data_IF_978587435573
#
_entry.id   IF_978587435573
#
_cell.length_a   1.000
_cell.length_b   1.000
_cell.length_c   1.000
_cell.angle_alpha   90.00
_cell.angle_beta   90.00
_cell.angle_gamma   90.00
#
_symmetry.space_group_name_H-M   'P 1'
#
loop_
_entity.id
_entity.type
_entity.pdbx_description
1 polymer ?
#
# COMPACT_ATOMS: atom_id res chain seq x y z
N UNK A 1 5.72 7.07 0.69
CA UNK A 1 5.83 6.15 1.60
C UNK A 1 6.89 4.67 0.60
N UNK A 2 7.65 4.10 1.50
CA UNK A 2 8.51 2.81 1.39
C UNK A 2 7.35 1.98 0.25
N UNK A 3 6.27 1.92 0.08
CA UNK A 3 5.64 0.95 -1.13
C UNK A 3 5.21 1.78 -2.25
N UNK A 4 4.34 3.11 -1.66
CA UNK A 4 3.67 3.58 -1.96
C UNK A 4 4.22 4.67 -3.36
N UNK A 5 5.40 4.62 -3.16
CA UNK A 5 5.91 5.63 -4.04
C UNK A 5 6.97 4.63 -5.50
N UNK A 6 7.28 3.75 -5.13
CA UNK A 6 7.60 2.85 -6.22
C UNK A 6 5.98 2.81 -7.00
N UNK A 7 4.93 2.11 -6.12
CA UNK A 7 4.05 2.16 -6.77
C UNK A 7 3.27 2.95 -7.70
N UNK A 8 3.07 4.54 -7.44
CA UNK A 8 3.48 5.48 -8.50
C UNK A 8 4.42 6.16 -9.21
N UNK A 9 5.44 5.65 -9.29
CA UNK A 9 6.31 5.60 -10.20
C UNK A 9 6.26 4.86 -11.38
N UNK A 10 5.80 3.29 -10.74
CA UNK A 10 5.42 2.47 -11.87
C UNK A 10 4.09 2.63 -12.41
N UNK A 11 2.99 3.12 -11.69
CA UNK A 11 1.80 3.68 -12.94
C UNK A 11 2.57 4.57 -13.36
N UNK A 12 2.79 5.59 -13.06
CA UNK A 12 3.42 6.86 -14.17
C UNK A 12 4.09 6.10 -15.35
N UNK A 13 5.05 5.47 -15.46
CA UNK A 13 5.87 4.58 -16.53
C UNK A 13 5.24 3.83 -17.56
N UNK A 14 3.86 3.35 -16.62
CA UNK A 14 3.05 2.44 -17.35
C UNK A 14 1.98 3.10 -17.80
N UNK A 15 2.51 4.46 -18.25
CA UNK A 15 1.28 5.40 -18.68
C UNK A 15 -0.15 5.76 -18.83
N UNK A 16 -0.33 5.29 -17.24
CA UNK A 16 -1.58 6.11 -16.17
C UNK A 16 -1.93 7.32 -16.79
N UNK A 17 -2.54 7.99 -16.88
CA UNK A 17 -3.06 9.35 -17.69
C UNK A 17 -3.04 9.90 -16.27
N UNK A 18 -4.00 9.61 -15.35
CA UNK A 18 -4.49 10.37 -14.35
C UNK A 18 -4.04 9.54 -12.92
N UNK A 19 -2.39 10.21 -11.99
CA UNK A 19 -2.66 9.97 -10.97
C UNK A 19 -2.96 10.63 -9.31
N UNK A 20 -3.39 10.11 -8.52
CA UNK A 20 -3.84 10.87 -7.23
C UNK A 20 -3.05 10.22 -6.15
N UNK A 21 -2.13 10.81 -5.66
CA UNK A 21 -1.31 10.94 -4.41
C UNK A 21 -1.60 11.43 -3.16
N UNK A 22 -2.42 10.73 -2.19
CA UNK A 22 -2.51 10.71 -0.62
C UNK A 22 -1.58 10.55 0.23
N UNK A 23 -0.94 11.76 1.19
CA UNK A 23 0.38 11.44 2.01
C UNK A 23 0.29 12.75 2.77
N UNK A 24 0.28 13.34 4.14
CA UNK A 24 0.70 14.27 4.34
C UNK A 24 2.06 14.11 5.16
N UNK A 25 3.03 13.57 5.26
CA UNK A 25 4.29 13.17 5.87
C UNK A 25 5.35 14.29 4.85
N UNK A 26 6.52 14.54 4.99
CA UNK A 26 7.35 15.49 4.81
C UNK A 26 8.71 14.21 3.96
N UNK A 27 10.02 14.39 3.37
CA UNK A 27 10.71 13.41 3.36
C UNK A 27 11.82 13.44 4.28
N UNK A 28 12.05 12.34 5.00
CA UNK A 28 13.15 12.85 6.07
C UNK A 28 13.85 11.70 5.31
N UNK A 29 15.53 11.96 6.19
CA UNK A 29 16.41 11.46 5.99
C UNK A 29 16.32 9.68 6.02
N UNK A 30 15.44 9.25 7.27
CA UNK A 30 15.57 7.85 7.50
C UNK A 30 14.83 7.01 6.37
N UNK A 31 14.32 8.10 5.39
CA UNK A 31 13.13 7.27 4.49
C UNK A 31 14.38 6.44 3.39
N UNK A 32 16.01 6.86 3.34
CA UNK A 32 16.86 6.74 2.28
C UNK A 32 17.20 5.36 1.91
N UNK A 33 16.50 3.99 2.84
CA UNK A 33 17.01 2.88 2.64
C UNK A 33 16.00 2.29 1.73
N UNK A 34 14.79 2.99 1.82
CA UNK A 34 13.43 2.07 0.98
C UNK A 34 12.32 3.22 -0.12
N UNK A 35 12.64 4.30 0.24
CA UNK A 35 11.83 5.61 -0.79
C UNK A 35 12.37 5.79 -1.86
N UNK A 36 12.19 5.74 -2.99
CA UNK A 36 12.23 6.57 -4.22
C UNK A 36 12.63 8.08 -4.19
N UNK A 37 11.51 8.79 -3.22
CA UNK A 37 11.78 10.53 -3.34
C UNK A 37 12.71 11.15 -2.65
N UNK A 38 13.31 10.05 -1.72
CA UNK A 38 14.06 10.72 -0.57
C UNK A 38 15.58 10.30 -0.84
N UNK A 39 16.08 11.80 -1.64
CA UNK A 39 17.60 12.47 -2.01
C UNK A 39 17.69 13.36 -1.11
N UNK A 40 19.04 13.65 -0.95
CA UNK A 40 19.12 14.88 0.08
C UNK A 40 19.02 16.15 -0.07
N UNK A 41 18.54 16.52 -1.50
CA UNK A 41 18.21 17.88 -1.68
C UNK A 41 16.37 17.69 -1.63
N UNK A 42 15.49 17.21 -1.38
CA UNK A 42 14.55 16.65 -0.61
C UNK A 42 14.22 16.42 0.59
N UNK A 43 15.02 16.23 1.21
CA UNK A 43 14.84 16.08 2.69
C UNK A 43 13.86 17.48 3.04
N UNK A 44 12.89 17.47 4.24
CA UNK A 44 12.29 18.38 4.59
C UNK A 44 10.93 19.22 3.71
N UNK A 45 10.90 18.59 2.20
CA UNK A 45 9.88 18.81 1.45
C UNK A 45 8.62 17.63 1.82
N UNK A 46 7.10 17.99 0.93
CA UNK A 46 6.35 17.19 0.96
C UNK A 46 6.10 16.09 0.45
N UNK A 47 5.83 14.96 0.59
CA UNK A 47 6.22 13.89 -0.11
C UNK A 47 5.53 13.64 -1.38
N UNK A 48 3.94 13.80 -1.48
CA UNK A 48 3.47 14.29 -2.54
C UNK A 48 3.68 15.14 -3.24
N UNK A 49 4.33 16.08 -3.26
CA UNK A 49 4.52 17.47 -4.10
C UNK A 49 6.05 16.91 -4.44
N UNK A 50 7.37 16.42 -3.92
CA UNK A 50 8.20 15.65 -4.68
C UNK A 50 7.98 14.38 -5.97
N UNK A 51 6.84 13.26 -5.09
CA UNK A 51 6.42 12.63 -6.22
C UNK A 51 5.91 13.44 -7.16
N UNK A 52 4.74 14.31 -7.13
CA UNK A 52 3.88 14.70 -8.27
C UNK A 52 5.48 15.48 -9.11
N UNK A 53 6.16 16.04 -8.75
CA UNK A 53 7.24 16.82 -9.74
C UNK A 53 8.07 15.64 -10.39
N UNK A 54 8.24 14.43 -9.59
CA UNK A 54 8.74 13.30 -10.57
C UNK A 54 7.97 12.63 -11.70
N UNK A 55 6.30 12.33 -11.49
CA UNK A 55 5.66 12.13 -12.38
C UNK A 55 5.43 13.45 -13.13
N UNK A 56 5.58 14.37 -13.36
CA UNK A 56 5.25 15.34 -14.45
C UNK A 56 6.51 15.27 -15.26
N UNK A 57 7.37 14.74 -14.70
CA UNK A 57 8.98 15.06 -15.36
C UNK A 57 9.08 13.96 -16.25
N UNK A 58 8.34 12.15 -15.76
CA UNK A 58 8.20 10.99 -16.54
C UNK A 58 7.13 11.09 -17.58
N UNK A 59 6.48 11.57 -17.11
CA UNK A 59 5.15 11.93 -18.44
C UNK A 59 4.06 13.06 -18.38
N UNK A 60 4.74 14.24 -19.08
CA UNK A 60 4.17 15.73 -18.54
C UNK A 60 2.57 15.61 -19.19
N UNK A 61 1.97 14.52 -19.78
CA UNK A 61 0.44 14.83 -20.21
C UNK A 61 0.05 13.90 -18.87
N UNK A 62 0.75 13.19 -18.05
CA UNK A 62 -0.16 12.79 -16.99
C UNK A 62 -0.59 13.60 -15.88
N UNK A 63 -2.06 13.99 -15.31
CA UNK A 63 -2.29 14.78 -14.55
C UNK A 63 -2.35 13.82 -13.31
N UNK A 64 -1.98 14.37 -12.49
CA UNK A 64 -1.24 14.33 -10.88
C UNK A 64 -2.47 15.34 -10.21
N UNK A 65 -2.65 14.75 -9.38
CA UNK A 65 -3.32 15.84 -8.56
C UNK A 65 -2.61 14.88 -6.59
N UNK A 66 -1.98 16.20 -6.05
CA UNK A 66 -1.79 16.13 -5.18
C UNK A 66 -2.74 15.92 -3.55
N UNK A 67 -2.56 15.49 -2.76
CA UNK A 67 -4.01 15.95 -1.49
C UNK A 67 -2.99 15.52 -0.07
N UNK A 68 -2.83 16.43 0.26
CA UNK A 68 -1.85 16.88 1.24
C UNK A 68 -2.87 16.79 2.98
N UNK A 69 -3.26 15.32 2.94
CA UNK A 69 -3.97 15.00 4.13
C UNK A 69 -4.27 13.31 4.21
N UNK A 70 -4.58 13.15 5.84
CA UNK A 70 -4.51 11.62 5.61
C UNK A 70 -5.87 10.96 5.36
N UNK A 71 -6.04 9.41 5.09
CA UNK A 71 -7.32 8.78 5.08
C UNK A 71 -7.61 8.69 6.58
N UNK A 72 -8.77 8.88 7.00
CA UNK A 72 -9.46 8.83 7.85
C UNK A 72 -10.91 8.28 7.66
N UNK A 73 -11.58 7.86 9.02
CA UNK A 73 -13.03 6.95 8.97
C UNK A 73 -13.79 8.33 7.81
N UNK A 74 -13.54 9.67 8.67
CA UNK A 74 -14.79 10.71 8.15
C UNK A 74 -14.43 11.24 6.77
N UNK A 75 -13.52 11.39 6.34
CA UNK A 75 -13.42 11.98 5.54
C UNK A 75 -12.88 11.36 3.89
N UNK A 76 -12.85 9.87 4.08
CA UNK A 76 -12.19 8.62 3.11
C UNK A 76 -13.54 8.93 2.01
N UNK A 77 -15.19 9.14 2.01
CA UNK A 77 -15.92 9.46 1.47
C UNK A 77 -16.00 10.81 0.60
N UNK A 78 -14.96 11.81 1.06
CA UNK A 78 -14.14 12.57 0.73
C UNK A 78 -13.63 12.39 -0.63
N UNK A 79 -12.49 11.86 -0.07
CA UNK A 79 -10.95 11.54 -0.59
C UNK A 79 -11.56 10.79 -1.92
N UNK A 80 -12.67 9.82 -1.54
CA UNK A 80 -12.68 9.00 -2.91
C UNK A 80 -13.73 8.84 -3.83
N UNK A 81 -14.03 10.44 -4.14
CA UNK A 81 -15.43 10.86 -4.70
C UNK A 81 -15.27 10.57 -6.06
N UNK A 82 -13.89 10.61 -6.68
CA UNK A 82 -13.11 10.81 -7.97
C UNK A 82 -13.50 9.92 -8.82
N UNK A 83 -14.32 8.95 -9.07
CA UNK A 83 -14.52 8.18 -9.28
C UNK A 83 -12.94 7.35 -9.89
N UNK A 84 -12.51 6.59 -9.06
CA UNK A 84 -10.89 5.88 -8.97
C UNK A 84 -11.07 4.89 -9.76
N UNK A 85 -10.21 4.18 -11.05
CA UNK A 85 -10.42 3.01 -11.39
C UNK A 85 -10.21 2.36 -10.69
N UNK A 86 -9.20 2.29 -9.98
CA UNK A 86 -8.30 1.59 -8.87
C UNK A 86 -7.63 2.36 -8.07
N UNK A 87 -8.15 1.77 -6.91
CA UNK A 87 -7.20 2.14 -5.48
C UNK A 87 -5.93 1.23 -5.31
N UNK A 88 -4.31 1.99 -4.93
CA UNK A 88 -3.59 0.83 -4.65
C UNK A 88 -3.62 1.49 -2.62
N UNK A 89 -3.66 0.74 -2.08
CA UNK A 89 -3.75 1.15 -0.12
C UNK A 89 -2.02 0.83 -0.27
N UNK A 90 -1.20 1.46 0.03
CA UNK A 90 0.14 1.53 0.87
C UNK A 90 -0.02 2.23 1.99
N UNK A 91 -1.19 2.58 3.09
CA UNK A 91 -0.62 3.18 3.93
C UNK A 91 -0.77 2.24 5.17
N UNK A 92 0.33 2.50 6.18
CA UNK A 92 1.02 1.83 7.52
C UNK A 92 0.36 1.65 8.55
N UNK A 93 -0.64 2.83 8.49
CA UNK A 93 -1.77 2.80 9.92
C UNK A 93 -2.58 2.04 9.86
N UNK A 94 -2.97 1.32 10.44
CA UNK A 94 -4.21 0.29 10.69
C UNK A 94 -5.62 0.88 11.00
N UNK A 95 -5.86 2.13 11.25
CA UNK A 95 -7.29 2.43 11.51
C UNK A 95 -7.38 3.62 10.09
N UNK A 96 -6.19 4.12 9.52
CA UNK A 96 -6.78 4.58 8.50
C UNK A 96 -6.69 3.47 7.14
N UNK A 97 -5.76 2.88 7.41
CA UNK A 97 -6.37 1.42 6.16
C UNK A 97 -7.26 0.61 6.32
N UNK A 98 -8.04 0.45 7.68
CA UNK A 98 -9.60 -0.10 7.73
C UNK A 98 -9.89 0.29 7.59
N UNK A 99 -10.10 1.45 7.17
CA UNK A 99 -11.28 2.73 7.03
C UNK A 99 -11.55 3.13 5.91
N UNK A 100 -9.72 3.03 4.79
CA UNK A 100 -10.31 2.78 3.42
C UNK A 100 -10.74 1.38 2.85
N UNK A 101 -10.22 0.78 3.27
CA UNK A 101 -10.86 -1.00 2.75
C UNK A 101 -11.88 -0.84 3.15
N UNK A 102 -12.76 -0.96 3.87
CA UNK A 102 -14.12 -0.57 4.11
C UNK A 102 -15.20 -0.28 3.17
N UNK A 103 -14.79 1.37 3.29
CA UNK A 103 -15.26 1.83 2.16
C UNK A 103 -15.34 1.59 0.54
N UNK A 104 -14.00 1.29 0.01
CA UNK A 104 -13.77 0.56 -1.20
C UNK A 104 -14.84 -0.49 -1.03
N UNK A 105 -14.80 -1.81 -0.20
CA UNK A 105 -14.90 -2.42 -0.31
C UNK A 105 -16.76 -2.58 -0.56
N UNK A 106 -17.30 -1.86 0.53
CA UNK A 106 -18.58 -0.99 0.16
C UNK A 106 -19.36 -0.57 -0.78
N UNK A 107 -18.78 0.34 -0.99
CA UNK A 107 -19.06 1.06 -2.68
C UNK A 107 -18.57 0.63 -3.85
N UNK A 108 -18.18 -0.84 -3.85
CA UNK A 108 -17.44 -1.55 -5.00
C UNK A 108 -16.25 -0.73 -5.42
N UNK A 109 -15.53 0.18 -5.18
CA UNK A 109 -14.24 0.60 -5.59
C UNK A 109 -12.90 -0.57 -5.38
N UNK A 110 -12.68 -0.72 -6.99
CA UNK A 110 -11.73 -1.62 -6.63
C UNK A 110 -10.30 -1.16 -6.11
N UNK A 111 -9.90 -1.81 -5.23
CA UNK A 111 -8.95 -1.82 -3.79
C UNK A 111 -7.90 -2.78 -3.88
N UNK A 112 -6.36 -2.87 -4.13
CA UNK A 112 -5.68 -3.73 -3.62
C UNK A 112 -4.75 -2.89 -2.44
N UNK A 113 -4.78 -4.58 -1.21
CA UNK A 113 -3.93 -3.46 0.04
C UNK A 113 -2.63 -4.04 -0.06
N UNK A 114 -1.88 -3.77 0.40
CA UNK A 114 -0.44 -3.99 1.05
C UNK A 114 -0.07 -3.98 2.26
N UNK A 115 0.62 -5.60 2.70
CA UNK A 115 0.78 -5.66 3.35
C UNK A 115 1.99 -4.96 4.36
N UNK A 116 2.67 -5.53 5.68
CA UNK A 116 3.81 -5.18 6.42
C UNK A 116 5.09 -5.83 5.50
N UNK A 117 5.85 -4.75 4.89
CA UNK A 117 6.85 -4.79 3.91
C UNK A 117 8.20 -4.76 4.56
N UNK A 118 8.65 -4.28 5.87
CA UNK A 118 9.27 -4.47 6.32
C UNK A 118 9.88 -5.55 7.29
N UNK A 119 10.74 -5.93 7.76
CA UNK A 119 11.53 -7.05 8.27
C UNK A 119 11.27 -8.25 6.98
N UNK A 120 11.53 -7.68 5.84
CA UNK A 120 11.40 -8.75 4.83
C UNK A 120 12.68 -8.70 3.60
N UNK A 121 13.43 -9.79 3.51
CA UNK A 121 14.64 -9.35 2.63
C UNK A 121 14.56 -10.45 1.14
N UNK A 122 13.39 -11.23 1.33
CA UNK A 122 13.68 -12.14 -0.16
C UNK A 122 12.23 -11.49 -1.37
N UNK A 123 12.94 -10.52 -2.28
CA UNK A 123 11.46 -10.15 -3.01
C UNK A 123 10.84 -11.31 -3.80
N UNK A 124 11.27 -12.48 -3.82
CA UNK A 124 10.63 -13.69 -4.49
C UNK A 124 9.59 -14.46 -4.40
N UNK A 125 9.54 -14.18 -2.83
CA UNK A 125 8.41 -14.71 -1.59
C UNK A 125 7.13 -13.96 -1.88
N UNK A 126 7.05 -12.86 -2.44
CA UNK A 126 5.72 -11.58 -2.80
C UNK A 126 4.77 -12.50 -3.69
N UNK A 127 3.60 -11.98 -2.82
CA UNK A 127 2.31 -12.51 -3.89
C UNK A 127 1.08 -11.80 -3.44
N UNK A 128 0.07 -12.29 -4.57
CA UNK A 128 -1.23 -11.51 -3.89
C UNK A 128 -2.05 -13.00 -3.24
N UNK A 129 -3.07 -12.57 -2.30
CA UNK A 129 -4.06 -13.06 -1.93
C UNK A 129 -5.13 -12.32 -1.44
N UNK A 130 -5.94 -13.15 -1.01
CA UNK A 130 -7.75 -12.61 0.08
C UNK A 130 -7.05 -12.05 0.86
N UNK A 131 -7.16 -11.10 1.70
CA UNK A 131 -6.86 -10.13 3.10
C UNK A 131 -6.84 -11.48 3.86
N UNK A 132 -7.85 -12.09 3.77
CA UNK A 132 -8.35 -13.22 4.73
C UNK A 132 -7.33 -14.50 4.71
N UNK A 133 -6.77 -14.56 3.85
CA UNK A 133 -5.46 -15.44 3.72
C UNK A 133 -4.04 -15.18 3.81
N UNK A 134 -3.72 -13.87 4.13
CA UNK A 134 -2.77 -13.95 4.36
C UNK A 134 -1.57 -14.63 5.24
N UNK A 135 -0.29 -14.99 5.52
CA UNK A 135 0.26 -15.21 6.26
C UNK A 135 1.65 -14.68 6.69
N UNK A 136 2.14 -14.77 8.09
CA UNK A 136 3.47 -14.00 8.29
C UNK A 136 3.49 -11.98 8.14
N UNK A 137 2.33 -11.97 8.01
CA UNK A 137 2.16 -10.63 8.19
C UNK A 137 1.13 -9.66 9.42
N UNK A 138 1.73 -9.03 10.39
CA UNK A 138 0.77 -8.88 11.85
C UNK A 138 0.10 -7.20 11.32
N UNK A 139 0.77 -6.47 10.04
CA UNK A 139 -0.11 -5.44 9.51
C UNK A 139 -1.67 -6.11 9.11
N UNK A 140 -1.45 -7.11 8.09
CA UNK A 140 -2.68 -7.98 7.54
C UNK A 140 -3.52 -7.94 8.68
N UNK A 141 -2.83 -8.74 9.69
CA UNK A 141 -3.61 -9.02 11.00
C UNK A 141 -4.40 -8.41 11.79
N UNK A 142 -3.55 -7.06 12.27
CA UNK A 142 -4.15 -6.35 13.02
C UNK A 142 -5.23 -5.47 11.95
N UNK A 143 -4.89 -5.79 10.90
CA UNK A 143 -6.21 -4.78 9.96
C UNK A 143 -7.69 -5.65 9.71
N UNK A 144 -6.93 -7.27 9.80
CA UNK A 144 -8.71 -8.00 9.78
C UNK A 144 -9.33 -7.70 10.30
N UNK A 145 -8.69 -7.93 12.04
CA UNK A 145 -9.31 -7.68 13.35
C UNK A 145 -9.84 -6.20 13.60
N UNK A 146 -9.01 -5.24 12.88
CA UNK A 146 -10.07 -3.47 13.11
C UNK A 146 -10.76 -3.79 11.80
N UNK A 147 -11.14 -4.80 11.27
CA UNK A 147 -12.17 -4.45 9.69
C UNK A 147 -13.33 -5.33 10.26
N UNK A 148 -13.03 -6.10 11.25
CA UNK A 148 -14.11 -7.14 12.10
C UNK A 148 -14.83 -5.98 13.07
N UNK A 149 -14.04 -5.47 13.87
CA UNK A 149 -14.44 -4.65 15.43
C UNK A 149 -14.59 -3.25 14.76
N UNK A 150 -14.39 -2.70 13.90
CA UNK A 150 -14.66 -1.34 13.56
C UNK A 150 -15.48 -0.89 12.15
N UNK A 151 -15.84 -1.79 11.35
CA UNK A 151 -16.89 -2.22 10.34
C UNK A 151 -17.30 -3.17 9.89
N UNK A 152 -17.47 -3.61 11.17
CA UNK A 152 -18.36 -5.21 10.64
C UNK A 152 -18.02 -5.86 9.06
N UNK A 153 -16.86 -5.93 9.27
CA UNK A 153 -16.57 -6.75 7.84
C UNK A 153 -15.98 -7.86 8.02
N UNK A 154 -16.55 -8.96 7.65
CA UNK A 154 -16.62 -10.28 7.65
C UNK A 154 -16.35 -11.29 6.59
N UNK A 155 -15.35 -12.24 7.09
CA UNK A 155 -15.57 -13.25 5.72
C UNK A 155 -16.78 -14.25 5.26
N UNK A 156 -16.70 -13.76 4.08
CA UNK A 156 -18.42 -15.05 3.57
C UNK A 156 -17.79 -16.53 3.76
N UNK A 157 -19.08 -17.26 3.42
CA UNK A 157 -18.65 -18.41 3.47
C UNK A 157 -17.45 -19.37 2.47
N UNK A 158 -17.08 -18.58 1.60
CA UNK A 158 -15.48 -19.24 1.40
C UNK A 158 -14.57 -18.48 1.77
N UNK A 159 -14.85 -18.38 2.95
CA UNK A 159 -13.36 -17.67 3.89
C UNK A 159 -12.97 -16.48 3.40
N UNK A 160 -13.17 -15.64 2.22
CA UNK A 160 -12.62 -14.47 2.06
C UNK A 160 -13.22 -13.47 2.51
N UNK A 161 -12.54 -11.89 2.63
CA UNK A 161 -12.87 -11.08 2.80
C UNK A 161 -13.43 -10.21 1.55
N UNK A 162 -12.73 -10.56 0.44
CA UNK A 162 -13.02 -9.63 -1.27
C UNK A 162 -12.11 -8.84 -1.42
N UNK A 163 -11.16 -8.51 -0.38
CA UNK A 163 -10.38 -7.70 -0.70
C UNK A 163 -8.70 -8.10 -1.13
N UNK A 164 -8.12 -8.17 -2.50
CA UNK A 164 -6.85 -8.69 -2.60
C UNK A 164 -5.73 -7.67 -1.80
N UNK A 165 -4.81 -8.60 -1.50
CA UNK A 165 -3.57 -8.10 -0.30
C UNK A 165 -2.44 -9.02 -0.86
N UNK A 166 -1.49 -7.56 -1.45
CA UNK A 166 0.06 -8.21 -1.21
C UNK A 166 0.56 -8.17 -0.14
N UNK A 167 1.55 -9.48 -0.20
CA UNK A 167 2.14 -10.08 1.03
C UNK A 167 3.02 -11.18 0.50
N UNK A 168 4.03 -11.25 1.33
CA UNK A 168 4.93 -12.27 1.16
C UNK A 168 4.76 -13.23 2.44
N UNK A 169 4.96 -14.07 1.42
CA UNK A 169 5.55 -16.12 2.47
C UNK A 169 6.82 -16.03 3.56
N UNK A 170 7.69 -14.93 3.14
CA UNK A 170 8.98 -14.46 3.95
C UNK A 170 8.24 -14.02 5.63
N UNK A 171 9.17 -15.34 7.01
CA UNK A 171 9.10 -15.31 7.91
C UNK A 171 9.59 -13.90 8.41
N UNK A 172 8.88 -13.01 9.59
CA UNK A 172 9.48 -11.42 9.49
C UNK A 172 10.76 -11.92 10.71
N UNK A 173 11.90 -11.04 10.22
CA UNK A 173 13.02 -10.43 10.72
C UNK A 173 13.25 -9.34 11.69
N UNK A 174 13.53 -9.59 12.75
CA UNK A 174 13.28 -8.70 14.12
C UNK A 174 14.73 -8.39 14.56
N UNK A 175 15.03 -6.91 14.60
CA UNK A 175 16.02 -6.26 15.37
C UNK A 175 16.38 -6.72 16.78
N UNK A 176 17.48 -7.06 17.39
CA UNK A 176 18.10 -7.37 18.84
C UNK A 176 18.58 -6.51 19.22
N UNK A 177 18.99 -6.34 20.82
CA UNK A 177 19.60 -4.82 21.56
C UNK A 177 20.74 -5.40 21.30
N UNK A 178 21.66 -6.32 20.89
CA UNK A 178 22.79 -6.83 20.67
C UNK A 178 23.18 -5.88 18.86
N UNK A 179 22.37 -5.77 18.42
CA UNK A 179 22.58 -5.09 16.95
C UNK A 179 22.16 -6.04 15.91
N UNK A 180 21.84 -7.63 16.41
CA UNK A 180 21.84 -8.88 15.96
C UNK A 180 20.58 -8.71 14.91
N UNK A 181 20.34 -9.68 14.34
CA UNK A 181 19.04 -9.86 13.89
C UNK A 181 18.18 -11.51 13.91
N UNK A 182 16.64 -11.91 14.19
CA UNK A 182 16.69 -13.33 14.41
C UNK A 182 15.13 -13.10 13.96
N UNK A 183 14.49 -14.36 13.83
CA UNK A 183 12.54 -14.82 13.23
C UNK A 183 12.22 -14.67 14.79
N UNK A 184 12.17 -14.42 15.65
CA UNK A 184 11.93 -14.59 16.89
C UNK A 184 11.65 -12.78 17.61
N UNK A 185 10.75 -12.13 17.74
CA UNK A 185 10.18 -11.70 18.81
C UNK A 185 11.63 -10.93 19.79
N UNK A 186 12.71 -10.11 20.09
CA UNK A 186 12.96 -9.58 20.83
C UNK A 186 11.83 -9.49 22.20
N UNK A 187 12.34 -10.25 23.32
CA UNK A 187 11.69 -9.95 24.62
C UNK A 187 12.01 -8.81 25.12
N UNK A 188 11.38 -7.53 24.86
CA UNK A 188 11.70 -6.57 25.31
C UNK A 188 10.53 -6.26 25.50
N UNK A 189 9.88 -5.63 26.54
CA UNK A 189 8.53 -4.75 27.16
C UNK A 189 8.41 -3.55 26.04
N UNK A 190 7.58 -3.47 25.50
CA UNK A 190 6.69 -2.39 25.20
C UNK A 190 6.06 -1.83 23.83
N UNK A 191 4.97 -1.11 23.31
CA UNK A 191 4.18 -1.04 22.03
C UNK A 191 5.46 -1.05 21.28
N UNK A 192 4.92 -2.05 20.18
CA UNK A 192 5.97 -2.31 18.94
C UNK A 192 5.41 -1.45 17.91
N UNK A 193 5.57 -0.10 18.03
CA UNK A 193 5.52 1.16 17.09
C UNK A 193 6.00 0.37 15.60
N UNK A 194 5.74 1.11 14.35
CA UNK A 194 6.60 1.08 13.47
C UNK A 194 7.14 2.20 13.45
N UNK A 195 8.01 3.14 14.22
CA UNK A 195 9.01 4.21 14.38
C UNK A 195 10.32 3.53 13.73
N UNK A 196 10.99 4.72 13.38
CA UNK A 196 12.33 4.07 12.97
C UNK A 196 13.66 4.29 14.37
N UNK A 197 12.83 3.86 15.70
CA UNK A 197 13.55 4.07 16.73
C UNK A 197 13.75 2.80 17.52
N UNK A 198 12.37 1.76 17.63
CA UNK A 198 11.76 0.43 17.39
C UNK A 198 11.41 -0.17 16.58
N UNK A 199 10.73 -0.05 15.15
CA UNK A 199 10.48 -1.21 14.22
C UNK A 199 11.35 -2.13 13.78
N UNK A 200 10.41 -2.60 12.68
CA UNK A 200 11.38 -3.59 11.60
C UNK A 200 12.43 -2.31 11.02
N UNK A 201 12.88 -3.04 10.70
CA UNK A 201 14.10 -2.55 9.31
C UNK A 201 13.73 -2.61 8.08
N UNK A 202 13.77 -2.64 6.89
CA UNK A 202 13.11 -2.70 5.22
C UNK A 202 14.38 -2.27 4.77
N UNK A 203 14.26 -2.81 3.52
CA UNK A 203 14.92 -3.05 2.25
C UNK A 203 14.15 -2.39 0.50
N UNK A 204 14.79 -1.47 0.05
CA UNK A 204 14.24 -1.05 -1.70
C UNK A 204 13.78 -2.57 -2.24
N UNK A 205 14.54 -3.45 -2.33
CA UNK A 205 13.87 -4.74 -3.35
C UNK A 205 13.04 -5.13 -2.94
N UNK A 206 12.62 -5.09 -1.31
CA UNK A 206 11.00 -5.83 -1.23
C UNK A 206 10.38 -4.27 -1.43
N UNK A 207 10.38 -4.08 -0.39
CA UNK A 207 9.25 -2.61 -0.41
C UNK A 207 9.14 -1.83 -1.89
N UNK A 208 9.68 -1.92 -3.04
CA UNK A 208 9.45 -1.69 -4.10
C UNK A 208 8.75 -2.71 -5.29
N UNK A 209 9.16 -3.72 -4.51
CA UNK A 209 8.92 -5.05 -5.44
C UNK A 209 7.14 -4.96 -4.71
N UNK A 210 6.94 -4.80 -3.74
CA UNK A 210 5.33 -5.21 -2.73
C UNK A 210 4.45 -3.78 -4.41
N UNK A 211 4.86 -2.47 -4.24
CA UNK A 211 4.56 -1.38 -5.15
C UNK A 211 4.54 -1.72 -6.56
N UNK A 212 5.45 -2.87 -6.91
CA UNK A 212 5.19 -3.15 -8.27
C UNK A 212 4.30 -4.40 -8.66
N UNK A 213 4.51 -4.90 -7.38
CA UNK A 213 3.05 -6.45 -7.78
C UNK A 213 1.71 -5.78 -7.56
N UNK A 214 1.73 -5.03 -6.59
CA UNK A 214 0.58 -4.22 -6.52
C UNK A 214 -0.12 -3.58 -7.78
N UNK A 215 0.62 -2.45 -8.34
CA UNK A 215 0.70 -2.00 -9.63
C UNK A 215 0.15 -3.14 -10.92
N UNK A 216 0.93 -4.01 -10.95
CA UNK A 216 0.79 -5.49 -11.84
C UNK A 216 -0.61 -5.98 -11.90
N UNK A 217 -1.03 -6.25 -10.11
CA UNK A 217 -2.26 -7.00 -10.10
C UNK A 217 -3.53 -6.10 -10.74
N UNK A 218 -3.35 -4.78 -10.33
CA UNK A 218 -4.32 -3.45 -10.58
C UNK A 218 -4.51 -3.02 -12.10
N UNK A 219 -3.12 -3.38 -12.88
CA UNK A 219 -3.65 -3.24 -14.46
C UNK A 219 -4.22 -4.62 -14.81
N UNK A 220 -3.64 -5.94 -14.36
CA UNK A 220 -4.35 -7.29 -14.75
C UNK A 220 -5.65 -7.02 -14.49
N UNK A 221 -6.04 -6.54 -13.30
CA UNK A 221 -7.51 -6.83 -13.13
C UNK A 221 -8.50 -5.88 -14.29
N UNK A 222 -7.88 -4.16 -14.48
CA UNK A 222 -8.45 -3.60 -15.30
C UNK A 222 -8.87 -3.88 -16.97
N UNK A 223 -7.74 -4.80 -16.85
CA UNK A 223 -7.39 -5.17 -18.55
C UNK A 223 -8.87 -6.64 -18.47
N UNK A 224 -8.44 -7.21 -17.28
CA UNK A 224 -9.71 -8.41 -17.80
C UNK A 224 -10.86 -7.85 -17.59
N UNK A 225 -11.17 -6.53 -16.74
CA UNK A 225 -12.87 -6.39 -16.83
C UNK A 225 -12.72 -5.49 -18.04
N UNK A 226 -12.21 -5.07 -18.79
CA UNK A 226 -11.82 -4.50 -20.16
C UNK A 226 -12.70 -5.42 -21.16
N UNK A 227 -11.72 -6.15 -21.50
CA UNK A 227 -11.67 -7.51 -22.13
C UNK A 227 -13.44 -8.17 -21.96
N UNK A 228 -13.78 -7.70 -20.35
CA UNK A 228 -15.09 -9.02 -20.62
C UNK A 228 -16.18 -7.55 -21.20
N UNK A 229 -16.21 -6.26 -20.98
CA UNK A 229 -17.12 -5.41 -21.35
C UNK A 229 -17.15 -5.19 -23.48
N UNK A 230 -15.87 -5.37 -23.73
CA UNK A 230 -15.77 -5.34 -25.28
C UNK A 230 -16.34 -7.00 -25.69
N UNK A 231 -16.19 -7.99 -24.51
CA UNK A 231 -16.96 -9.55 -25.68
C UNK A 231 -18.55 -9.31 -25.29
N UNK A 232 -19.18 -8.54 -24.70
CA UNK A 232 -20.11 -8.52 -23.88
C UNK A 232 -21.22 -7.06 -25.32
N UNK A 233 -21.86 -7.83 -25.96
CA UNK A 233 -22.06 -6.44 -26.99
C UNK A 233 -23.13 -5.42 -26.01
N UNK A 234 -23.62 -4.41 -25.86
CA UNK A 234 -24.55 -3.70 -25.37
C UNK A 234 -25.54 -3.84 -25.66
N UNK A 235 -26.62 -4.62 -24.66
CA UNK A 235 -28.19 -4.97 -24.86
C UNK A 235 -28.86 -3.98 -25.82
N UNK A 236 -29.18 -4.32 -27.08
CA UNK A 236 -30.19 -3.31 -27.75
C UNK A 236 -31.33 -3.39 -27.35
#
# INVERSE_FOLDING_TARGET
>A
GGVGSWAAEALARTGIGAITLIDMDDVCVTNTNRQIHALRDRVGQPKIAVMAERISAINPECRVTAIDDFVTADNVAQRLNGGFDYVIDAIDSVRAKAALLAYCRRYKIPVVCVGGAGGQTDPTRIQVADLAKTIQDPLAAKVRDRLKQGFQVVKNSKGKLGIDCVFSSEQLVYPQPDGSVCASPATAEGPKRMDCASGFGAATMVTATFGFVAVAHALKKMLAKARRQYVTPPAA
#
